data_IF_256860992983
#
_entry.id   IF_256860992983
#
_cell.length_a   1.000
_cell.length_b   1.000
_cell.length_c   1.000
_cell.angle_alpha   90.00
_cell.angle_beta   90.00
_cell.angle_gamma   90.00
#
_symmetry.space_group_name_H-M   'P 1'
#
loop_
_entity.id
_entity.type
_entity.pdbx_description
1 polymer ?
#
# COMPACT_ATOMS: atom_id res chain seq x y z
N UNK A 1 5.56 5.66 18.40
CA UNK A 1 6.96 6.16 17.51
C UNK A 1 7.55 4.67 16.82
N UNK A 2 8.40 4.97 15.90
CA UNK A 2 8.93 4.27 15.09
C UNK A 2 10.54 4.08 15.38
N UNK A 3 11.22 5.25 14.86
CA UNK A 3 12.47 6.05 15.02
C UNK A 3 12.21 7.68 15.91
N UNK A 4 13.50 7.69 16.07
CA UNK A 4 13.33 9.02 16.87
C UNK A 4 15.18 9.81 16.44
N UNK A 5 15.30 10.52 17.23
CA UNK A 5 16.75 11.39 16.96
C UNK A 5 17.31 11.24 15.49
N UNK A 6 16.04 11.39 14.64
CA UNK A 6 16.43 11.83 13.68
C UNK A 6 17.00 13.17 13.20
N UNK A 7 18.34 13.73 12.31
CA UNK A 7 18.42 14.73 11.74
C UNK A 7 18.91 14.59 10.35
N UNK A 8 17.20 14.30 9.58
CA UNK A 8 17.24 14.10 7.98
C UNK A 8 16.78 15.69 7.72
N UNK A 9 17.29 16.52 7.06
CA UNK A 9 16.90 17.33 6.15
C UNK A 9 15.94 17.37 4.69
N UNK A 10 15.24 17.98 4.84
CA UNK A 10 13.70 18.18 3.69
C UNK A 10 14.51 18.01 2.56
N UNK A 11 14.86 18.16 1.67
CA UNK A 11 15.25 18.78 0.33
C UNK A 11 14.00 18.90 -0.78
N UNK A 12 13.60 19.42 -1.69
CA UNK A 12 12.65 19.67 -2.54
C UNK A 12 12.06 18.30 -3.10
N UNK A 13 12.83 17.09 -3.05
CA UNK A 13 13.13 15.71 -4.27
C UNK A 13 12.64 14.65 -2.39
N UNK A 14 12.42 15.34 -1.77
CA UNK A 14 12.95 14.71 -0.29
C UNK A 14 11.08 13.33 -0.36
N UNK A 15 11.21 12.32 -0.36
CA UNK A 15 10.22 11.57 0.03
C UNK A 15 10.24 10.33 1.21
N UNK A 16 8.87 10.51 1.33
CA UNK A 16 8.41 9.45 2.27
C UNK A 16 8.25 8.15 1.75
N UNK A 17 8.30 7.23 1.99
CA UNK A 17 7.56 6.37 1.33
C UNK A 17 7.14 4.88 2.59
N UNK A 18 6.72 4.10 2.45
CA UNK A 18 6.27 2.87 3.30
C UNK A 18 5.40 1.74 2.95
N UNK A 19 5.11 0.85 3.37
CA UNK A 19 4.11 -0.63 2.84
C UNK A 19 3.60 -0.59 4.15
N UNK A 20 2.08 -0.68 4.59
CA UNK A 20 1.43 -0.99 5.25
C UNK A 20 0.80 -2.30 4.63
N UNK A 21 -0.13 -2.97 5.81
CA UNK A 21 -0.73 -4.47 6.04
C UNK A 21 -1.73 -3.78 7.14
N UNK A 22 -2.59 -3.63 6.72
CA UNK A 22 -3.70 -3.55 7.92
C UNK A 22 -4.75 -4.80 7.98
N UNK A 23 -4.78 -5.74 8.80
CA UNK A 23 -5.74 -6.76 8.81
C UNK A 23 -7.18 -6.32 8.73
N UNK A 24 -7.90 -7.36 8.40
CA UNK A 24 -9.29 -7.26 8.15
C UNK A 24 -9.76 -8.08 9.69
N UNK A 25 -10.23 -7.29 11.01
CA UNK A 25 -10.61 -7.67 12.05
C UNK A 25 -12.34 -7.84 11.78
N UNK A 26 -12.79 -8.66 12.51
CA UNK A 26 -14.30 -8.69 12.39
C UNK A 26 -15.14 -8.21 12.39
N UNK A 27 -14.80 -6.76 11.77
CA UNK A 27 -15.33 -5.62 11.89
C UNK A 27 -15.44 -4.79 10.29
N UNK A 28 -16.59 -5.05 9.68
CA UNK A 28 -16.74 -4.41 8.49
C UNK A 28 -16.62 -2.93 8.37
N UNK A 29 -16.31 -1.73 9.42
CA UNK A 29 -15.74 -0.52 8.99
C UNK A 29 -14.03 -0.56 8.91
N UNK A 30 -13.62 -1.28 8.71
CA UNK A 30 -12.28 -2.15 8.29
C UNK A 30 -11.12 -0.77 9.14
N UNK A 31 -11.21 -0.71 10.52
CA UNK A 31 -10.76 0.40 11.74
C UNK A 31 -9.20 0.35 11.02
N UNK A 32 -8.60 -0.93 10.70
CA UNK A 32 -7.07 -1.18 10.86
C UNK A 32 -6.86 -0.09 9.94
N UNK A 33 -7.32 0.57 8.73
CA UNK A 33 -7.13 1.10 7.48
C UNK A 33 -6.84 2.45 8.21
N UNK A 34 -7.26 3.02 9.27
CA UNK A 34 -7.93 4.35 9.71
C UNK A 34 -5.68 4.49 10.45
N UNK A 35 -4.89 3.87 9.87
CA UNK A 35 -3.48 4.82 10.15
C UNK A 35 -2.50 4.89 8.54
N UNK A 36 -1.38 5.90 9.33
CA UNK A 36 -0.77 6.42 8.32
C UNK A 36 0.76 6.67 9.44
N UNK A 37 2.03 6.64 8.84
CA UNK A 37 2.91 7.13 8.70
C UNK A 37 3.03 8.77 8.80
N UNK A 38 3.24 9.30 10.14
CA UNK A 38 3.34 10.79 10.84
C UNK A 38 5.35 10.91 10.49
N UNK A 39 5.59 12.06 10.67
CA UNK A 39 6.81 12.85 10.80
C UNK A 39 6.61 13.77 11.71
N UNK A 40 7.53 13.98 12.84
CA UNK A 40 7.49 14.70 13.47
C UNK A 40 8.66 15.89 13.19
N UNK A 41 8.74 17.30 13.10
CA UNK A 41 9.97 17.97 12.75
C UNK A 41 10.26 18.55 13.69
N UNK A 42 11.48 18.85 14.02
CA UNK A 42 12.10 19.66 14.69
C UNK A 42 11.97 20.85 15.78
N UNK A 43 11.14 21.73 14.76
CA UNK A 43 10.42 22.83 14.96
C UNK A 43 8.74 22.30 15.73
N UNK A 44 8.42 20.88 16.13
CA UNK A 44 7.32 20.36 17.11
C UNK A 44 6.39 20.24 15.74
N UNK A 45 6.34 20.68 14.43
CA UNK A 45 5.01 20.43 13.06
C UNK A 45 5.31 18.89 13.52
N UNK A 46 4.19 18.76 12.69
CA UNK A 46 4.18 17.03 12.44
C UNK A 46 3.59 17.34 10.81
N UNK A 47 3.64 16.47 9.58
CA UNK A 47 3.35 16.02 8.30
C UNK A 47 1.93 16.41 8.13
N UNK A 48 1.19 15.41 8.95
CA UNK A 48 -0.11 15.47 9.12
C UNK A 48 -0.93 16.93 9.77
N UNK A 49 -0.17 17.97 9.87
CA UNK A 49 -0.50 19.51 9.98
C UNK A 49 -0.12 20.28 8.92
N UNK A 50 0.67 19.74 8.23
CA UNK A 50 1.00 20.60 6.67
C UNK A 50 -0.06 20.32 5.67
N UNK A 51 -0.98 19.27 5.55
CA UNK A 51 -1.50 19.05 4.66
C UNK A 51 -1.58 18.26 3.38
N UNK A 52 0.16 17.49 3.26
CA UNK A 52 0.49 16.89 2.97
C UNK A 52 -0.18 15.43 2.27
N UNK A 53 -0.16 15.25 0.72
CA UNK A 53 -0.84 14.57 0.16
C UNK A 53 -0.14 12.98 -0.41
N UNK A 54 -0.54 11.73 -0.32
CA UNK A 54 -0.32 10.85 -1.01
C UNK A 54 -0.19 10.88 -2.40
N UNK A 55 0.49 9.64 -3.13
CA UNK A 55 0.43 9.43 -4.05
C UNK A 55 -1.30 9.53 -5.07
N UNK A 56 -2.24 9.45 -4.48
CA UNK A 56 -3.69 8.99 -4.61
C UNK A 56 -4.26 10.34 -3.99
N UNK A 57 -3.38 11.55 -3.75
CA UNK A 57 -4.50 12.95 -3.62
C UNK A 57 -5.01 12.50 -2.18
N UNK A 58 -4.72 11.75 -1.55
CA UNK A 58 -5.44 11.68 -0.40
C UNK A 58 -4.30 12.48 0.97
N UNK A 59 -5.05 13.11 1.79
CA UNK A 59 -4.26 13.70 2.80
C UNK A 59 -3.55 12.61 4.01
N UNK A 60 -2.19 12.81 3.81
CA UNK A 60 -1.73 11.63 4.67
C UNK A 60 -1.67 11.69 6.12
N UNK A 61 -3.20 11.79 6.58
CA UNK A 61 -3.34 11.43 8.24
C UNK A 61 -4.33 10.20 7.75
N UNK A 62 -4.03 9.53 8.99
CA UNK A 62 -4.34 8.41 9.55
C UNK A 62 -6.12 8.27 9.86
N UNK A 63 -7.01 9.08 9.66
CA UNK A 63 -8.33 9.48 9.47
C UNK A 63 -8.68 9.73 8.02
N UNK A 64 -7.74 10.41 7.40
CA UNK A 64 -8.42 10.41 5.74
C UNK A 64 -8.01 9.07 4.84
N UNK A 65 -6.64 8.49 5.35
CA UNK A 65 -6.44 7.49 4.99
C UNK A 65 -7.99 5.83 4.80
N UNK A 66 -8.73 5.74 5.95
CA UNK A 66 -9.40 5.42 6.49
C UNK A 66 -11.08 5.68 5.72
N UNK A 67 -11.25 6.93 5.87
CA UNK A 67 -12.40 7.31 4.93
C UNK A 67 -12.26 7.54 3.66
N UNK A 68 -11.11 7.61 3.05
CA UNK A 68 -10.86 7.48 1.65
C UNK A 68 -10.36 5.94 1.11
N UNK A 69 -10.79 5.49 1.95
CA UNK A 69 -10.96 3.68 1.85
C UNK A 69 -9.54 3.54 0.56
N UNK A 70 -8.39 4.04 0.52
CA UNK A 70 -6.96 3.94 0.12
C UNK A 70 -7.13 2.57 0.33
N UNK A 71 -6.34 2.50 1.81
CA UNK A 71 -5.81 1.07 1.91
C UNK A 71 -6.91 -0.10 2.28
N UNK A 72 -6.53 -1.27 1.54
CA UNK A 72 -6.93 -2.05 1.48
C UNK A 72 -6.59 -3.05 2.40
N UNK A 73 -7.82 -3.73 3.28
CA UNK A 73 -7.14 -4.47 4.07
C UNK A 73 -6.90 -5.93 3.63
N UNK A 74 -5.83 -6.60 4.65
CA UNK A 74 -5.47 -7.90 4.29
C UNK A 74 -4.32 -7.88 3.08
N UNK A 75 -3.76 -6.97 2.94
CA UNK A 75 -2.57 -6.88 1.89
C UNK A 75 -2.04 -5.77 1.61
N UNK A 76 -0.73 -5.75 0.90
CA UNK A 76 0.32 -4.62 1.49
C UNK A 76 -0.09 -3.49 0.64
N UNK A 77 -0.63 -2.40 0.78
CA UNK A 77 -0.25 -1.11 0.53
C UNK A 77 0.82 -0.54 0.54
N UNK A 78 1.22 0.23 -0.37
CA UNK A 78 2.24 1.07 -0.45
C UNK A 78 1.90 2.72 -0.68
N UNK A 79 2.75 3.52 0.25
CA UNK A 79 2.06 4.67 0.15
C UNK A 79 3.26 5.50 0.50
N UNK A 80 3.20 6.80 -0.71
CA UNK A 80 4.22 7.70 -0.84
C UNK A 80 3.82 8.86 -0.59
N UNK A 81 4.53 9.50 -0.25
CA UNK A 81 4.49 11.36 0.54
C UNK A 81 5.20 11.95 -0.05
N UNK A 82 5.46 13.64 -0.83
CA UNK A 82 6.61 14.37 -1.51
C UNK A 82 6.63 14.79 -0.13
N UNK A 83 7.59 14.36 0.66
CA UNK A 83 7.92 15.79 2.27
C UNK A 83 8.52 16.97 1.29
N UNK A 84 9.30 17.53 0.59
CA UNK A 84 9.64 18.46 -0.26
C UNK A 84 8.25 19.10 -0.56
N UNK A 85 7.14 19.03 -1.28
CA UNK A 85 6.13 19.76 -1.33
C UNK A 85 5.36 20.29 -0.36
N UNK A 86 5.71 20.23 0.73
CA UNK A 86 4.98 20.98 2.07
C UNK A 86 6.21 21.42 3.29
N UNK A 87 7.26 20.66 3.01
CA UNK A 87 8.07 20.47 4.35
C UNK A 87 9.79 20.96 3.95
N UNK A 88 10.18 21.44 2.86
CA UNK A 88 11.40 21.67 2.54
C UNK A 88 12.02 22.54 3.35
N UNK A 89 12.95 22.44 3.75
CA UNK A 89 14.32 22.75 4.76
C UNK A 89 13.74 23.02 5.96
N UNK A 90 13.15 22.17 6.33
CA UNK A 90 12.67 21.05 7.71
C UNK A 90 13.63 20.39 8.21
N UNK A 91 13.58 20.10 9.46
CA UNK A 91 14.52 18.92 10.13
C UNK A 91 13.84 17.91 10.45
N UNK A 92 13.95 16.31 10.10
CA UNK A 92 12.98 15.03 11.01
C UNK A 92 13.49 15.09 11.86
N UNK A 93 12.55 14.65 12.87
CA UNK A 93 13.14 14.52 14.44
C UNK A 93 12.63 13.01 14.48
N UNK A 94 11.47 12.73 14.30
CA UNK A 94 10.47 11.23 14.71
C UNK A 94 9.75 11.01 13.38
N UNK A 95 9.67 9.83 13.30
CA UNK A 95 8.68 8.63 12.36
C UNK A 95 7.94 7.88 13.35
N UNK A 96 6.67 8.25 13.22
CA UNK A 96 5.53 7.92 13.87
C UNK A 96 4.62 7.03 12.96
N UNK A 97 4.00 6.09 13.37
CA UNK A 97 2.65 5.25 13.56
C UNK A 97 1.61 6.06 13.97
N UNK A 98 0.89 6.72 13.41
CA UNK A 98 -0.80 7.23 13.92
C UNK A 98 -1.60 6.68 13.70
N UNK A 99 -2.63 6.54 14.62
CA UNK A 99 -3.85 6.08 14.48
C UNK A 99 -5.05 6.87 14.79
N UNK A 100 -5.99 7.19 13.93
CA UNK A 100 -7.59 8.03 14.45
C UNK A 100 -8.23 7.46 13.33
N UNK A 101 -9.35 6.99 14.27
CA UNK A 101 -10.71 6.70 13.82
C UNK A 101 -11.97 7.17 14.45
N UNK A 102 -11.80 7.78 14.07
CA UNK A 102 -13.43 9.31 14.81
C UNK A 102 -14.53 8.58 15.02
N UNK A 103 -14.57 7.27 14.03
CA UNK A 103 -15.96 6.44 13.86
C UNK A 103 -16.22 5.28 14.62
N UNK A 104 -14.79 4.95 15.18
CA UNK A 104 -14.64 4.11 15.86
C UNK A 104 -15.60 4.11 17.34
N UNK A 105 -15.55 2.37 18.02
CA UNK A 105 -16.23 2.65 19.60
C UNK A 105 -15.12 2.31 20.54
N UNK A 106 -15.18 2.16 21.42
CA UNK A 106 -14.50 1.89 22.85
C UNK A 106 -13.66 0.61 22.43
N UNK A 107 -12.50 0.38 22.37
CA UNK A 107 -11.65 -0.78 21.97
C UNK A 107 -11.60 -0.92 20.55
N UNK A 108 -11.84 -0.20 19.58
CA UNK A 108 -11.24 -0.36 18.19
C UNK A 108 -9.36 0.09 18.16
N UNK A 109 -8.88 -0.76 17.26
CA UNK A 109 -7.67 -0.55 17.82
C UNK A 109 -7.06 -0.98 16.32
N UNK A 110 -5.47 -0.92 15.73
CA UNK A 110 -5.05 -0.88 14.49
C UNK A 110 -4.27 -2.52 14.78
N UNK A 111 -4.77 -3.11 13.70
CA UNK A 111 -3.55 -4.41 13.48
C UNK A 111 -3.11 -4.81 12.15
N UNK A 112 -1.99 -4.93 12.29
CA UNK A 112 -1.59 -5.20 10.90
C UNK A 112 0.31 -4.65 11.04
N UNK A 113 0.62 -4.95 9.90
CA UNK A 113 2.34 -4.65 9.96
C UNK A 113 2.72 -3.12 8.86
N UNK A 114 3.75 -2.88 9.18
CA UNK A 114 4.58 -1.65 8.50
C UNK A 114 5.84 -2.24 7.91
N UNK A 115 6.28 -2.01 7.01
CA UNK A 115 7.42 -2.17 6.27
C UNK A 115 7.63 -1.25 5.40
N UNK A 116 9.15 -1.44 4.96
CA UNK A 116 9.88 -0.53 3.59
C UNK A 116 9.57 1.01 4.67
N UNK A 117 9.90 1.44 5.45
CA UNK A 117 9.81 2.82 6.12
C UNK A 117 10.61 3.48 5.75
N UNK A 118 11.56 4.15 4.63
CA UNK A 118 11.75 5.27 4.60
C UNK A 118 11.81 6.53 3.99
N UNK A 119 13.00 7.64 4.62
CA UNK A 119 12.97 8.46 4.07
C UNK A 119 13.99 8.81 2.40
N UNK A 120 14.02 9.22 1.80
CA UNK A 120 15.13 9.35 0.17
C UNK A 120 15.19 10.41 -0.39
N UNK A 121 16.26 11.45 0.60
CA UNK A 121 16.47 12.68 -0.76
C UNK A 121 15.98 12.82 -2.04
N UNK A 122 16.42 11.59 -2.25
CA UNK A 122 16.73 11.95 -4.06
C UNK A 122 15.88 10.45 -4.49
N UNK A 123 14.63 10.49 -4.16
CA UNK A 123 14.12 9.04 -4.90
C UNK A 123 14.48 8.70 -6.60
N UNK A 124 14.37 7.95 -6.62
CA UNK A 124 14.56 7.10 -7.97
C UNK A 124 13.31 7.30 -8.84
N UNK A 125 14.30 8.14 -9.34
CA UNK A 125 12.64 8.18 -11.07
C UNK A 125 12.48 7.07 -12.11
N UNK A 126 11.27 7.22 -12.49
CA UNK A 126 11.10 6.06 -13.59
C UNK A 126 11.59 6.73 -14.28
N UNK A 127 12.35 5.40 -15.09
CA UNK A 127 13.05 6.03 -16.52
C UNK A 127 11.88 6.30 -17.56
N UNK A 128 11.34 7.45 -17.94
CA UNK A 128 10.27 7.47 -18.79
C UNK A 128 10.47 7.46 -20.36
N UNK A 129 11.52 6.82 -20.30
CA UNK A 129 12.34 6.65 -21.82
C UNK A 129 11.13 5.49 -22.45
N UNK A 130 10.63 4.61 -21.29
CA UNK A 130 9.97 3.44 -21.33
C UNK A 130 8.54 3.69 -21.37
N UNK A 131 7.39 3.96 -22.06
CA UNK A 131 6.13 3.84 -21.27
C UNK A 131 5.40 2.56 -20.32
N UNK A 132 6.31 1.20 -20.85
CA UNK A 132 6.04 0.12 -19.83
C UNK A 132 5.85 0.06 -18.25
N UNK A 133 7.25 1.09 -18.32
CA UNK A 133 7.97 1.20 -17.02
C UNK A 133 6.77 1.88 -16.06
N UNK A 134 5.70 2.65 -16.54
CA UNK A 134 4.56 2.85 -15.46
C UNK A 134 3.57 1.77 -15.43
N UNK A 135 3.52 0.50 -16.17
CA UNK A 135 2.55 -0.13 -16.14
C UNK A 135 2.58 -1.05 -14.79
N UNK A 136 2.15 -1.12 -13.63
CA UNK A 136 1.87 -2.61 -12.30
C UNK A 136 0.99 -3.34 -13.26
N UNK A 137 1.51 -4.28 -13.54
CA UNK A 137 0.58 -5.55 -14.12
C UNK A 137 0.06 -6.86 -13.09
N UNK A 138 0.48 -6.33 -11.97
CA UNK A 138 -0.51 -6.56 -10.69
C UNK A 138 -1.63 -6.19 -9.90
N UNK A 139 -1.91 -4.85 -10.78
CA UNK A 139 -2.90 -4.05 -10.18
C UNK A 139 -4.19 -4.78 -10.68
N UNK A 140 -4.93 -4.54 -9.41
CA UNK A 140 -6.39 -5.35 -9.40
C UNK A 140 -6.37 -6.32 -9.76
N UNK A 141 -5.48 -7.29 -9.52
CA UNK A 141 -5.33 -8.77 -9.49
C UNK A 141 -5.72 -9.90 -8.35
N UNK A 142 -6.43 -8.94 -7.19
CA UNK A 142 -6.88 -9.48 -6.36
C UNK A 142 -8.61 -9.79 -6.34
N UNK A 143 -8.46 -10.82 -6.53
CA UNK A 143 -9.95 -11.68 -6.48
C UNK A 143 -10.08 -13.16 -6.49
N UNK A 144 -11.34 -13.64 -5.87
CA UNK A 144 -11.71 -15.00 -5.52
C UNK A 144 -13.07 -15.30 -6.02
N UNK A 145 -13.85 -15.87 -5.94
CA UNK A 145 -14.96 -16.71 -6.73
C UNK A 145 -15.57 -15.98 -5.66
N UNK A 146 -15.86 -15.28 -4.97
CA UNK A 146 -16.78 -14.44 -3.93
C UNK A 146 -16.73 -13.12 -4.02
N UNK A 147 -15.20 -12.76 -4.23
CA UNK A 147 -15.04 -11.04 -4.71
C UNK A 147 -14.48 -11.04 -5.23
N UNK A 148 -14.22 -9.58 -5.75
CA UNK A 148 -13.79 -9.02 -6.55
C UNK A 148 -13.19 -7.37 -6.46
N UNK A 149 -11.81 -7.45 -6.83
CA UNK A 149 -11.41 -5.96 -7.09
C UNK A 149 -11.06 -5.41 -8.12
N UNK A 150 -11.27 -5.79 -9.35
CA UNK A 150 -11.12 -5.93 -10.49
C UNK A 150 -11.14 -6.89 -11.69
N UNK A 151 -10.94 -8.19 -11.12
CA UNK A 151 -11.14 -8.76 -12.17
C UNK A 151 -9.98 -9.12 -13.63
N UNK A 152 -8.60 -8.79 -13.27
CA UNK A 152 -7.48 -9.05 -13.78
C UNK A 152 -6.77 -10.36 -13.05
N UNK A 153 -6.00 -10.79 -14.25
CA UNK A 153 -4.93 -11.41 -13.92
C UNK A 153 -4.03 -11.03 -14.41
N UNK A 154 -2.84 -11.21 -13.82
CA UNK A 154 -1.35 -10.99 -13.87
C UNK A 154 -0.80 -11.47 -15.44
N UNK A 155 -1.20 -12.04 -16.14
CA UNK A 155 -1.08 -12.99 -17.06
C UNK A 155 -0.29 -12.41 -19.01
N UNK A 156 0.76 -12.13 -18.57
CA UNK A 156 1.20 -11.72 -20.39
C UNK A 156 1.14 -12.44 -21.26
N UNK A 157 0.66 -12.02 -22.55
CA UNK A 157 0.49 -13.37 -23.56
C UNK A 157 1.19 -12.82 -24.89
N UNK A 158 2.49 -12.61 -24.67
CA UNK A 158 3.13 -12.62 -26.13
C UNK A 158 3.02 -13.63 -26.51
N UNK A 159 3.27 -13.33 -28.18
CA UNK A 159 3.46 -12.30 -28.62
C UNK A 159 2.39 -12.08 -29.62
N UNK A 160 1.12 -13.00 -29.46
CA UNK A 160 -0.02 -13.11 -30.15
C UNK A 160 -1.09 -12.63 -29.41
N UNK A 161 -1.05 -12.39 -28.07
CA UNK A 161 -2.39 -12.00 -27.63
C UNK A 161 -3.28 -12.75 -27.29
N UNK A 162 -3.17 -14.23 -27.94
CA UNK A 162 -3.96 -15.57 -27.84
C UNK A 162 -4.14 -16.50 -27.26
N UNK A 163 -2.69 -16.68 -26.57
CA UNK A 163 -2.71 -17.82 -24.76
C UNK A 163 -2.09 -17.06 -24.19
N UNK A 164 -2.31 -16.69 -23.05
CA UNK A 164 -1.83 -16.57 -21.60
C UNK A 164 -1.15 -17.84 -20.77
N UNK A 165 -0.28 -16.99 -20.53
CA UNK A 165 0.84 -17.68 -19.29
C UNK A 165 0.31 -17.28 -18.09
N UNK A 166 -0.64 -17.42 -16.96
CA UNK A 166 -0.87 -17.20 -16.16
C UNK A 166 -0.63 -18.27 -14.88
N UNK A 167 -0.02 -17.98 -13.12
CA UNK A 167 0.21 -18.28 -12.45
C UNK A 167 -0.94 -18.96 -12.04
N UNK A 168 -0.92 -20.59 -11.50
CA UNK A 168 -2.11 -21.14 -10.79
C UNK A 168 -1.81 -21.17 -9.49
N UNK A 169 -2.58 -20.49 -8.52
CA UNK A 169 -2.68 -19.75 -7.22
C UNK A 169 -4.05 -20.70 -6.69
N UNK A 170 -5.28 -21.33 -7.36
CA UNK A 170 -6.40 -21.97 -7.11
C UNK A 170 -6.11 -23.17 -7.71
N UNK A 171 -5.51 -24.35 -7.78
CA UNK A 171 -6.10 -25.34 -8.44
C UNK A 171 -7.15 -26.27 -7.88
N UNK A 172 -8.08 -26.06 -7.36
CA UNK A 172 -9.75 -26.40 -7.15
C UNK A 172 -10.12 -25.89 -7.71
N UNK A 173 -10.06 -24.89 -8.64
CA UNK A 173 -11.17 -23.75 -9.64
C UNK A 173 -10.79 -23.70 -11.01
N UNK A 174 -11.77 -24.99 -11.86
CA UNK A 174 -11.19 -25.22 -13.19
C UNK A 174 -11.61 -23.75 -13.87
N UNK A 175 -12.35 -22.65 -13.45
CA UNK A 175 -12.58 -21.40 -14.10
C UNK A 175 -12.29 -20.10 -13.64
N UNK A 176 -11.31 -20.36 -12.20
CA UNK A 176 -10.39 -19.09 -11.51
C UNK A 176 -9.16 -19.75 -11.89
N UNK A 177 -8.72 -19.72 -11.93
CA UNK A 177 -7.07 -20.40 -11.93
C UNK A 177 -6.37 -19.48 -11.03
N UNK A 178 -6.43 -18.34 -11.40
CA UNK A 178 -5.66 -16.65 -10.41
C UNK A 178 -6.34 -16.67 -9.21
N UNK A 179 -6.10 -16.59 -7.25
CA UNK A 179 -6.63 -16.26 -7.14
C UNK A 179 -5.68 -15.58 -5.92
N UNK A 180 -5.56 -14.31 -5.98
CA UNK A 180 -4.72 -14.11 -4.42
C UNK A 180 -5.69 -13.58 -3.25
N UNK A 181 -5.74 -14.70 -2.35
CA UNK A 181 -6.63 -14.38 -1.33
C UNK A 181 -5.43 -14.95 0.03
N UNK A 182 -6.15 -14.92 1.20
CA UNK A 182 -5.55 -15.38 2.22
C UNK A 182 -5.59 -16.78 2.47
N UNK A 183 -7.33 -16.66 2.17
CA UNK A 183 -7.30 -18.52 1.95
C UNK A 183 -6.84 -19.46 1.09
N UNK A 184 -5.71 -19.05 0.73
CA UNK A 184 -5.11 -19.94 -0.53
C UNK A 184 -4.29 -20.79 0.06
N UNK A 185 -3.73 -20.50 1.55
CA UNK A 185 -2.49 -21.66 1.74
C UNK A 185 -2.97 -21.62 3.48
N UNK A 186 -2.41 -22.44 4.03
CA UNK A 186 -2.75 -22.17 5.85
C UNK A 186 -2.60 -21.60 6.42
N UNK A 187 -1.12 -21.03 5.90
CA UNK A 187 -0.72 -19.56 6.43
C UNK A 187 -1.27 -18.13 5.92
N UNK A 188 -2.33 -18.31 4.90
CA UNK A 188 -2.82 -17.39 4.71
C UNK A 188 -2.41 -16.24 3.48
N UNK A 189 -1.20 -17.24 3.04
CA UNK A 189 -0.79 -16.29 1.83
C UNK A 189 -0.60 -17.43 0.70
N UNK A 190 -0.87 -16.67 -0.77
CA UNK A 190 -0.75 -17.41 -1.67
C UNK A 190 -0.05 -17.71 -2.46
N UNK A 191 0.28 -19.35 -2.69
CA UNK A 191 1.31 -19.96 -2.93
C UNK A 191 1.33 -20.54 -4.40
N UNK A 192 2.43 -20.43 -5.07
CA UNK A 192 2.00 -20.50 -6.53
C UNK A 192 2.08 -22.20 -6.96
N UNK A 193 1.35 -22.97 -7.22
CA UNK A 193 0.85 -23.79 -7.10
C UNK A 193 1.06 -24.78 -8.51
N UNK A 194 1.53 -23.70 -10.04
CA UNK A 194 1.92 -24.18 -11.10
C UNK A 194 1.72 -23.23 -11.98
N UNK A 195 2.45 -23.07 -13.06
CA UNK A 195 1.99 -22.36 -14.77
C UNK A 195 1.32 -22.93 -14.98
N UNK A 196 0.31 -22.51 -15.67
CA UNK A 196 -0.24 -22.69 -17.17
C UNK A 196 -0.51 -21.71 -18.41
N UNK A 197 -0.87 -22.13 -19.11
CA UNK A 197 -1.92 -22.00 -20.54
C UNK A 197 -2.52 -22.17 -20.39
N UNK A 198 -3.62 -20.74 -20.41
CA UNK A 198 -4.59 -20.45 -20.97
C UNK A 198 -5.02 -20.31 -22.14
N UNK A 199 -6.31 -20.88 -22.47
CA UNK A 199 -6.48 -20.71 -24.27
C UNK A 199 -7.42 -19.38 -24.82
#
# INVERSE_FOLDING_TARGET
>A
MLYDDLDVVVGEDTRLSYTIFPELLDDLQYPSTYAAVDVLFTDGTYLSDLGARDAHETVATAQAQGEGKILYADQWNSVRVDLGDVAAGKTVDQVLLGYDNPGGHAGTKFAGWLDDVAITAEPATIDGSSLANYVDTRRRTLASGSFSRGNYIPAPSPPHGVTFWTPYTNASSQSWLYEYHKANTADNKPVLQGGGVAP
#
